data_IF_074859443325
#
_entry.id   IF_074859443325
#
_cell.length_a   1.000
_cell.length_b   1.000
_cell.length_c   1.000
_cell.angle_alpha   90.00
_cell.angle_beta   90.00
_cell.angle_gamma   90.00
#
_symmetry.space_group_name_H-M   'P 1'
#
loop_
_entity.id
_entity.type
_entity.pdbx_description
1 polymer ?
#
# COMPACT_ATOMS: atom_id res chain seq x y z
N UNK A 1 8.48 -11.61 5.64
CA UNK A 1 7.20 -11.66 5.01
C UNK A 1 5.94 -10.74 6.01
N UNK A 2 5.82 -9.82 5.27
CA UNK A 2 4.73 -8.73 6.24
C UNK A 2 3.74 -9.11 6.96
N UNK A 3 3.21 -8.68 7.44
CA UNK A 3 1.64 -8.70 8.41
C UNK A 3 1.06 -8.06 7.34
N UNK A 4 -0.37 -8.77 6.80
CA UNK A 4 -0.81 -8.18 6.46
C UNK A 4 -2.02 -7.38 7.48
N UNK A 5 -2.81 -6.17 7.25
CA UNK A 5 -2.91 -5.05 7.79
C UNK A 5 -4.63 -5.10 7.82
N UNK A 6 -5.09 -5.46 6.41
CA UNK A 6 -6.40 -5.37 5.85
C UNK A 6 -6.56 -6.48 4.34
N UNK A 7 -7.85 -6.96 4.56
CA UNK A 7 -7.53 -7.41 2.91
C UNK A 7 -9.46 -7.24 2.71
N UNK A 8 -9.41 -6.54 1.51
CA UNK A 8 -10.97 -6.72 0.83
C UNK A 8 -10.66 -6.68 -0.44
N UNK A 9 -11.90 -7.52 -1.16
CA UNK A 9 -11.92 -8.11 -2.80
C UNK A 9 -10.76 -8.10 -3.36
N UNK A 10 -10.05 -8.93 -2.66
CA UNK A 10 -8.85 -9.53 -3.40
C UNK A 10 -7.31 -8.09 -3.00
N UNK A 11 -7.42 -6.98 -2.73
CA UNK A 11 -6.49 -5.87 -2.13
C UNK A 11 -6.43 -6.33 -1.05
N UNK A 12 -4.91 -6.64 -0.61
CA UNK A 12 -4.17 -6.77 0.12
C UNK A 12 -3.62 -5.55 0.84
N UNK A 13 -3.63 -4.93 1.99
CA UNK A 13 -2.89 -4.09 2.89
C UNK A 13 -1.95 -4.41 3.75
N UNK A 14 -0.82 -3.55 3.74
CA UNK A 14 0.56 -4.29 4.60
C UNK A 14 1.44 -3.07 4.47
N UNK A 15 2.30 -3.04 5.54
CA UNK A 15 4.01 -2.15 6.04
C UNK A 15 4.99 -3.17 5.61
N UNK A 16 5.87 -1.91 5.25
CA UNK A 16 7.21 -2.84 4.86
C UNK A 16 7.77 -2.31 6.02
N UNK A 17 8.49 -3.36 6.58
CA UNK A 17 9.17 -3.45 8.65
C UNK A 17 10.41 -2.30 8.36
N UNK A 18 11.13 -1.91 7.24
CA UNK A 18 12.08 -0.69 7.01
C UNK A 18 11.61 0.16 5.65
N UNK A 19 10.52 0.90 6.26
CA UNK A 19 10.33 1.95 4.93
C UNK A 19 10.14 3.51 6.27
N UNK A 20 9.69 4.20 5.03
CA UNK A 20 10.22 5.46 5.64
C UNK A 20 9.10 5.63 6.71
N UNK A 21 9.28 7.03 7.58
CA UNK A 21 8.66 7.22 9.05
C UNK A 21 7.29 8.12 8.20
N UNK A 22 7.02 8.25 7.19
CA UNK A 22 5.57 9.05 6.56
C UNK A 22 4.49 7.63 6.46
N UNK A 23 3.73 8.01 7.55
CA UNK A 23 2.50 7.58 7.24
C UNK A 23 1.83 7.02 5.90
N UNK A 24 1.97 5.68 5.81
CA UNK A 24 1.57 5.18 4.16
C UNK A 24 1.15 3.50 4.22
N UNK A 25 0.86 3.32 3.61
CA UNK A 25 0.24 1.72 3.09
C UNK A 25 0.52 1.53 2.22
N UNK A 26 0.77 0.13 1.78
CA UNK A 26 1.32 -0.61 0.16
C UNK A 26 0.07 -1.28 0.38
N UNK A 27 -1.15 -0.97 -1.02
CA UNK A 27 -1.77 -1.89 -1.08
C UNK A 27 -1.29 -3.15 -2.84
N UNK A 28 -1.23 -4.56 -2.39
CA UNK A 28 -1.15 -5.45 -3.54
C UNK A 28 -2.80 -5.73 -4.26
N UNK A 29 -2.71 -6.41 -5.37
CA UNK A 29 -4.06 -7.26 -5.62
C UNK A 29 -3.74 -7.92 -7.10
N UNK A 30 -4.24 -8.79 -7.29
CA UNK A 30 -3.71 -9.98 -8.95
C UNK A 30 -3.49 -8.72 -10.07
N UNK A 31 -3.69 -7.22 -9.94
CA UNK A 31 -3.50 -6.84 -10.75
C UNK A 31 -2.22 -5.44 -10.68
N UNK A 32 -1.86 -5.38 -9.62
CA UNK A 32 -0.47 -4.56 -9.12
C UNK A 32 -0.08 -4.39 -8.11
N UNK A 33 0.55 -3.32 -8.05
CA UNK A 33 1.19 -2.94 -6.46
C UNK A 33 0.94 -1.13 -6.14
N UNK A 34 0.54 -0.84 -5.25
CA UNK A 34 0.10 0.71 -5.37
C UNK A 34 0.64 1.23 -3.40
N UNK A 35 1.43 2.21 -3.19
CA UNK A 35 1.64 2.78 -2.40
C UNK A 35 0.92 3.99 -1.93
N UNK A 36 0.50 4.71 -1.28
CA UNK A 36 -0.39 5.37 -0.49
C UNK A 36 0.19 6.17 0.36
N UNK A 37 0.05 7.41 0.23
CA UNK A 37 0.49 8.70 1.31
C UNK A 37 -0.67 8.52 1.99
N UNK A 38 -1.23 8.93 3.62
CA UNK A 38 -2.25 8.46 4.48
C UNK A 38 -2.66 9.94 5.04
N UNK A 39 -0.97 10.96 5.19
CA UNK A 39 -0.88 12.00 5.64
C UNK A 39 0.02 13.11 5.03
N UNK A 40 -0.24 14.79 4.47
CA UNK A 40 -1.24 15.14 5.30
C UNK A 40 -2.78 14.55 4.81
N UNK A 41 -2.58 14.04 3.24
CA UNK A 41 -3.74 13.91 2.70
C UNK A 41 -3.27 12.41 1.86
N UNK A 42 -4.50 11.66 1.14
CA UNK A 42 -4.29 10.26 1.10
C UNK A 42 -4.27 10.70 -0.81
N UNK A 43 -2.89 10.08 -0.85
CA UNK A 43 -1.83 10.78 -2.35
C UNK A 43 -1.71 9.33 -2.98
N UNK A 44 -1.47 9.31 -4.43
CA UNK A 44 -1.06 7.84 -4.44
C UNK A 44 0.59 8.45 -4.75
N UNK A 45 1.25 7.12 -4.09
CA UNK A 45 2.73 7.65 -3.82
C UNK A 45 3.37 7.18 -4.88
N UNK A 46 3.49 5.71 -5.13
CA UNK A 46 3.35 4.89 -6.05
C UNK A 46 2.69 3.80 -7.06
N UNK A 47 2.42 3.92 -8.28
CA UNK A 47 1.16 2.72 -8.81
C UNK A 47 2.34 1.93 -9.92
N UNK A 48 2.78 0.92 -9.65
CA UNK A 48 2.83 -0.49 -10.72
C UNK A 48 1.97 -1.50 -11.06
N UNK A 49 1.40 -1.50 -12.68
CA UNK A 49 0.07 -2.21 -13.05
C UNK A 49 -0.62 -1.53 -12.94
N UNK A 50 -1.60 -0.79 -11.97
CA UNK A 50 -2.81 -0.17 -12.30
C UNK A 50 -2.80 1.00 -13.81
N UNK A 51 -3.61 0.97 -14.41
CA UNK A 51 -4.15 1.71 -15.32
C UNK A 51 -4.65 3.05 -15.10
#
# INVERSE_FOLDING_TARGET
>A
MSPTVFREKGYRFFFFSWEESRKHVHVISGGGEAKFWIEPDIELANNHGYS
#
